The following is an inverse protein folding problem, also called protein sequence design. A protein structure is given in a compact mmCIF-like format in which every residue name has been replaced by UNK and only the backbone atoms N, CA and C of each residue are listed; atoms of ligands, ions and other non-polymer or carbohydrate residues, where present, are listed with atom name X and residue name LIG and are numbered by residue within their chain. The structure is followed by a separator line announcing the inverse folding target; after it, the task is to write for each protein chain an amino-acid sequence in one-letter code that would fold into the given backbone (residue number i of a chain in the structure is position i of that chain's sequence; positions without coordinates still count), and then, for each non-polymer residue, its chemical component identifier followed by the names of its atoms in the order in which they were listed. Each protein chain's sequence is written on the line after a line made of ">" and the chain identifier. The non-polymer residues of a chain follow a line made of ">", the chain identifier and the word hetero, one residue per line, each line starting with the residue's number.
data_IF_871594735002
#
_entry.id   IF_871594735002
#
_cell.length_a   1.000
_cell.length_b   1.000
_cell.length_c   1.000
_cell.angle_alpha   90.00
_cell.angle_beta   90.00
_cell.angle_gamma   90.00
#
_symmetry.space_group_name_H-M   'P 1'
#
loop_
_entity.id
_entity.type
_entity.pdbx_description
1 polymer ?
#
# COMPACT_ATOMS: atom_id res chain seq x y z
N UNK A 1 -52.43 8.42 17.97
CA UNK A 1 -51.07 7.51 18.99
C UNK A 1 -50.40 8.42 19.40
N UNK A 2 -50.41 9.31 20.77
CA UNK A 2 -49.56 10.33 20.73
C UNK A 2 -49.00 9.85 22.07
N UNK A 3 -47.57 9.94 21.71
CA UNK A 3 -46.75 9.78 22.86
C UNK A 3 -46.12 10.86 23.50
N UNK A 4 -46.55 10.56 24.89
CA UNK A 4 -46.15 12.00 26.01
C UNK A 4 -44.44 12.47 26.51
N UNK A 5 -44.26 13.16 26.43
CA UNK A 5 -43.16 12.94 27.10
C UNK A 5 -43.12 13.72 28.19
N UNK A 6 -42.53 12.65 29.00
CA UNK A 6 -42.08 12.95 30.79
C UNK A 6 -40.62 13.47 30.60
N UNK A 7 -41.16 14.71 31.50
CA UNK A 7 -39.87 15.32 32.29
C UNK A 7 -39.34 15.21 33.09
N UNK A 8 -38.52 14.01 33.50
CA UNK A 8 -38.13 13.68 34.90
C UNK A 8 -36.56 14.11 34.87
N UNK A 9 -36.27 15.27 35.58
CA UNK A 9 -34.84 15.88 35.96
C UNK A 9 -34.36 14.88 36.86
N UNK A 10 -33.73 14.75 36.84
CA UNK A 10 -32.51 13.96 37.77
C UNK A 10 -30.68 13.84 37.40
N UNK A 11 -29.94 13.77 37.77
CA UNK A 11 -29.05 14.50 37.34
C UNK A 11 -28.01 12.50 37.19
N UNK A 12 -27.30 12.28 36.71
CA UNK A 12 -26.06 12.18 36.32
C UNK A 12 -26.24 12.41 35.25
N UNK A 13 -25.23 12.72 34.89
CA UNK A 13 -24.25 13.38 33.34
C UNK A 13 -23.70 11.98 33.30
N UNK A 14 -24.26 11.35 32.61
CA UNK A 14 -24.01 10.38 31.79
C UNK A 14 -22.78 10.34 30.70
N UNK A 15 -21.48 10.53 30.93
CA UNK A 15 -20.76 11.01 29.72
C UNK A 15 -20.97 10.33 28.73
N UNK A 16 -21.74 11.21 27.86
CA UNK A 16 -21.89 11.23 26.06
C UNK A 16 -20.05 11.11 25.78
N UNK A 17 -19.79 9.71 25.92
CA UNK A 17 -18.17 9.24 25.12
C UNK A 17 -18.77 9.96 23.18
N UNK A 18 -18.51 11.19 23.07
CA UNK A 18 -18.28 11.41 21.90
C UNK A 18 -17.25 10.27 21.04
N UNK A 19 -18.24 9.54 20.71
CA UNK A 19 -17.43 8.60 19.82
C UNK A 19 -16.28 9.59 18.70
N UNK A 20 -15.27 10.40 19.05
CA UNK A 20 -14.50 10.59 18.18
C UNK A 20 -14.71 9.53 17.08
N UNK A 21 -15.09 9.32 16.18
CA UNK A 21 -14.53 8.49 14.88
C UNK A 21 -13.43 8.86 14.31
N UNK A 22 -12.76 7.75 16.02
CA UNK A 22 -11.02 7.73 15.36
C UNK A 22 -10.77 7.68 13.39
N UNK A 23 -10.34 8.33 12.91
CA UNK A 23 -10.09 7.93 11.76
C UNK A 23 -8.95 6.92 11.16
N UNK A 24 -9.83 5.68 11.06
CA UNK A 24 -8.43 4.27 11.41
C UNK A 24 -8.18 4.40 9.87
N UNK A 25 -7.20 5.42 9.85
CA UNK A 25 -6.09 4.47 8.48
C UNK A 25 -5.62 3.48 8.51
N UNK A 26 -5.78 2.87 6.84
CA UNK A 26 -5.14 1.59 7.18
C UNK A 26 -3.68 1.53 6.97
N UNK A 27 -2.90 0.90 7.88
CA UNK A 27 -1.52 0.72 8.32
C UNK A 27 -1.12 0.34 6.45
N UNK A 28 0.14 0.79 5.99
CA UNK A 28 0.39 0.14 4.98
C UNK A 28 1.94 -0.40 5.41
N UNK A 29 2.70 -1.19 4.97
CA UNK A 29 4.22 -1.64 5.25
C UNK A 29 5.22 -0.82 4.12
N UNK A 30 6.34 -0.62 4.19
CA UNK A 30 7.26 -0.33 3.12
C UNK A 30 8.37 -1.07 3.22
N UNK A 31 9.30 -1.70 2.33
CA UNK A 31 10.40 -2.42 2.25
C UNK A 31 10.80 -2.10 0.89
N UNK A 32 12.75 -2.35 0.88
CA UNK A 32 13.53 -2.17 -0.04
C UNK A 32 14.37 -0.94 0.01
N UNK A 33 13.93 -0.28 -0.62
CA UNK A 33 14.75 1.22 -0.77
C UNK A 33 13.96 2.32 0.34
N UNK A 34 14.66 2.32 1.54
CA UNK A 34 13.93 3.57 2.69
C UNK A 34 14.10 4.37 2.21
N UNK A 35 15.45 5.02 1.93
CA UNK A 35 15.22 6.76 1.35
C UNK A 35 14.69 6.88 -0.15
N UNK A 36 14.92 5.93 -0.75
CA UNK A 36 13.20 6.44 -1.85
C UNK A 36 11.80 6.65 -1.40
N UNK A 37 11.64 5.74 -0.91
CA UNK A 37 10.39 5.63 -0.39
C UNK A 37 10.40 6.34 0.74
N UNK A 38 11.24 7.09 1.16
CA UNK A 38 11.47 8.26 2.28
C UNK A 38 10.80 9.76 2.11
N UNK A 39 11.75 9.72 0.56
CA UNK A 39 11.36 10.98 -0.37
C UNK A 39 10.14 10.63 -1.01
N UNK A 40 9.06 9.66 -1.11
CA UNK A 40 8.25 9.98 -1.67
C UNK A 40 6.43 9.94 -0.62
N UNK A 41 7.09 9.56 0.58
CA UNK A 41 5.77 9.37 1.77
C UNK A 41 5.19 10.95 1.46
N UNK A 42 6.04 11.84 1.59
CA UNK A 42 4.61 12.94 2.04
C UNK A 42 3.93 13.17 1.02
N UNK A 43 4.15 13.23 -1.00
CA UNK A 43 3.26 12.87 -1.90
C UNK A 43 2.47 12.04 -1.78
N UNK A 44 2.62 11.00 -1.07
CA UNK A 44 1.63 10.06 -0.95
C UNK A 44 1.20 9.89 0.19
N UNK A 45 0.92 10.81 1.20
CA UNK A 45 0.42 10.93 2.27
C UNK A 45 -0.59 11.86 2.11
N UNK A 46 -0.50 12.87 0.95
CA UNK A 46 -1.02 14.12 0.83
C UNK A 46 -2.21 14.01 -0.42
N UNK A 47 -1.39 12.93 -1.46
CA UNK A 47 -2.36 12.84 -2.70
C UNK A 47 -3.33 11.70 -2.31
N UNK A 48 -3.04 10.45 -2.04
CA UNK A 48 -4.15 9.72 -1.57
C UNK A 48 -5.45 10.21 -1.09
N UNK A 49 -5.73 10.74 -0.44
CA UNK A 49 -7.45 11.36 0.24
C UNK A 49 -7.77 12.08 -0.99
N UNK A 50 -7.16 12.42 -1.91
CA UNK A 50 -7.65 14.00 -2.62
C UNK A 50 -8.52 12.79 -3.97
N UNK A 51 -7.24 11.67 -3.77
CA UNK A 51 -8.26 11.03 -5.28
C UNK A 51 -9.23 9.82 -4.93
N UNK A 52 -10.51 10.36 -5.64
CA UNK A 52 -12.03 9.41 -5.35
C UNK A 52 -11.67 7.91 -5.79
N UNK A 53 -11.63 6.95 -5.14
CA UNK A 53 -11.06 5.48 -5.50
C UNK A 53 -12.58 4.64 -5.48
N UNK A 54 -12.90 3.90 -6.73
CA UNK A 54 -14.25 3.15 -6.60
C UNK A 54 -14.45 1.87 -5.63
N UNK A 55 -14.96 1.87 -4.44
CA UNK A 55 -14.87 1.21 -3.53
C UNK A 55 -16.57 -0.05 -4.66
N UNK A 56 -15.57 -1.15 -5.06
CA UNK A 56 -16.66 -2.32 -5.57
C UNK A 56 -16.74 -3.25 -4.97
N UNK A 57 -18.02 -3.78 -4.49
CA UNK A 57 -18.50 -4.62 -3.68
C UNK A 57 -19.48 -6.10 -4.65
N UNK A 58 -19.08 -6.92 -3.98
CA UNK A 58 -19.99 -8.30 -4.70
C UNK A 58 -21.14 -8.75 -4.57
N UNK A 59 -21.58 -8.79 -5.60
CA UNK A 59 -23.19 -9.38 -6.23
C UNK A 59 -23.64 -8.03 -6.16
N UNK A 60 -22.76 -7.14 -7.35
CA UNK A 60 -24.03 -5.79 -8.44
C UNK A 60 -24.40 -4.70 -7.19
N UNK A 61 -23.73 -4.90 -5.63
CA UNK A 61 -24.30 -3.61 -4.98
C UNK A 61 -23.65 -2.56 -5.61
N UNK A 62 -23.93 -1.23 -5.46
CA UNK A 62 -23.49 0.31 -5.68
C UNK A 62 -22.40 0.30 -5.58
N UNK A 63 -21.50 0.74 -6.55
CA UNK A 63 -19.86 1.41 -6.30
C UNK A 63 -19.94 2.48 -5.86
N UNK A 64 -19.42 3.01 -4.51
CA UNK A 64 -19.40 4.03 -3.82
C UNK A 64 -17.92 4.69 -4.10
N UNK A 65 -17.72 5.81 -4.20
CA UNK A 65 -16.30 6.87 -4.27
C UNK A 65 -16.47 6.70 -2.58
N UNK A 66 -15.13 6.38 -2.87
CA UNK A 66 -14.18 6.64 -1.59
C UNK A 66 -12.74 7.52 -1.53
N UNK A 67 -12.45 8.16 -0.08
CA UNK A 67 -11.05 8.51 -0.44
C UNK A 67 -10.29 7.82 0.61
N UNK A 68 -9.87 7.18 0.45
CA UNK A 68 -8.50 6.26 1.06
C UNK A 68 -7.22 7.05 1.41
N UNK A 69 -7.17 7.38 3.02
CA UNK A 69 -5.80 8.08 3.47
C UNK A 69 -4.78 6.89 3.94
N UNK A 70 -4.01 6.88 4.27
CA UNK A 70 -3.29 5.56 4.69
C UNK A 70 -1.79 6.43 5.72
N UNK A 71 -1.64 5.14 6.38
CA UNK A 71 -0.45 5.44 7.52
C UNK A 71 0.90 4.58 6.75
N UNK A 72 1.98 4.83 7.27
CA UNK A 72 2.98 3.99 6.38
C UNK A 72 3.59 3.85 7.68
N UNK A 73 4.45 2.62 7.50
CA UNK A 73 4.89 1.71 8.69
C UNK A 73 6.64 1.44 7.99
N UNK A 74 7.68 1.43 8.46
CA UNK A 74 8.97 0.52 7.84
C UNK A 74 8.76 -1.18 8.33
N UNK A 75 8.32 -1.54 7.36
CA UNK A 75 8.82 -3.39 7.52
C UNK A 75 9.69 -3.75 8.15
N UNK A 76 8.57 -4.76 9.03
CA UNK A 76 9.75 -5.67 10.20
C UNK A 76 9.13 -6.92 10.06
N UNK A 77 9.37 -7.71 10.70
CA UNK A 77 9.63 -9.25 11.49
C UNK A 77 8.55 -9.02 12.60
N UNK A 78 8.67 -7.87 13.46
CA UNK A 78 8.07 -7.99 14.51
C UNK A 78 6.40 -7.03 14.69
N UNK A 79 6.25 -6.79 13.00
CA UNK A 79 4.51 -5.66 12.55
C UNK A 79 3.97 -6.70 11.88
N UNK A 80 4.16 -8.30 12.03
CA UNK A 80 3.84 -8.75 10.94
C UNK A 80 2.96 -10.25 11.99
N UNK A 81 1.21 -10.25 11.57
CA UNK A 81 0.69 -10.86 12.36
C UNK A 81 1.49 -12.33 13.16
N UNK A 82 1.11 -12.42 14.29
CA UNK A 82 1.49 -13.77 14.77
C UNK A 82 0.22 -15.01 14.28
N UNK A 83 0.68 -16.05 14.49
CA UNK A 83 0.05 -17.36 14.66
C UNK A 83 -1.23 -17.27 15.64
N UNK A 84 -2.47 -17.03 14.68
CA UNK A 84 -3.83 -16.85 15.83
C UNK A 84 -3.96 -15.12 16.10
N UNK A 85 -3.40 -14.27 15.92
CA UNK A 85 -3.75 -12.86 15.78
C UNK A 85 -4.17 -12.13 14.50
N UNK A 86 -5.49 -12.29 13.96
CA UNK A 86 -6.35 -11.49 13.59
C UNK A 86 -6.98 -10.19 13.48
N UNK A 87 -6.05 -9.54 14.11
CA UNK A 87 -6.74 -7.92 14.49
C UNK A 87 -6.45 -7.29 13.08
N UNK A 88 -7.10 -6.42 12.35
CA UNK A 88 -7.13 -5.86 11.58
C UNK A 88 -6.78 -4.54 11.70
N UNK A 89 -6.61 -4.22 12.81
CA UNK A 89 -6.62 -2.71 13.45
C UNK A 89 -5.29 -2.54 13.93
N UNK A 90 -4.57 -1.39 13.57
CA UNK A 90 -3.43 -1.56 14.21
C UNK A 90 -2.19 -2.59 13.63
N UNK A 91 -2.39 -3.44 12.39
CA UNK A 91 -1.56 -4.04 12.45
C UNK A 91 -1.55 -3.65 10.43
N UNK A 92 -0.13 -3.76 10.00
CA UNK A 92 0.22 -3.16 8.42
C UNK A 92 -0.84 -4.25 7.95
N UNK A 93 -2.13 -4.01 7.36
CA UNK A 93 -3.25 -5.38 6.20
C UNK A 93 -2.35 -4.76 4.90
N UNK A 94 -1.53 -4.05 4.03
CA UNK A 94 -0.75 -3.90 2.75
C UNK A 94 0.68 -3.89 3.35
N UNK A 95 1.43 -4.90 2.27
CA UNK A 95 3.23 -4.63 2.09
C UNK A 95 3.48 -4.21 1.20
N UNK A 96 4.53 -3.16 0.63
CA UNK A 96 5.03 -2.47 -0.37
C UNK A 96 6.34 -2.79 -0.27
N UNK A 97 6.57 -2.82 -1.37
CA UNK A 97 8.44 -3.38 -1.59
C UNK A 97 8.80 -2.28 -2.60
N UNK A 98 9.91 -0.95 -2.62
CA UNK A 98 10.09 -0.09 -3.09
C UNK A 98 11.35 -0.41 -4.12
N UNK A 99 12.21 -0.12 -5.10
CA UNK A 99 12.84 -0.32 -5.61
C UNK A 99 13.38 0.48 -6.67
N UNK A 100 14.28 1.12 -7.17
CA UNK A 100 15.02 1.80 -8.30
C UNK A 100 15.76 0.74 -9.09
N UNK A 101 15.54 0.64 -10.09
CA UNK A 101 17.02 -0.02 -11.10
C UNK A 101 16.98 0.16 -12.08
N UNK A 102 18.17 0.96 -12.35
CA UNK A 102 18.23 1.82 -13.68
C UNK A 102 18.02 0.73 -15.15
N UNK A 103 18.29 -0.34 -14.76
CA UNK A 103 18.56 -1.70 -15.86
C UNK A 103 18.38 -2.47 -15.09
N UNK A 104 18.53 -3.61 -16.57
CA UNK A 104 18.42 -5.54 -15.76
C UNK A 104 19.78 -5.80 -15.08
N UNK A 105 21.22 -5.27 -15.47
CA UNK A 105 22.13 -5.97 -14.49
C UNK A 105 22.12 -5.52 -13.10
N UNK A 106 21.49 -4.32 -13.03
CA UNK A 106 21.47 -4.03 -11.09
C UNK A 106 20.44 -4.86 -10.63
N UNK A 107 19.38 -4.66 -11.56
CA UNK A 107 17.96 -5.84 -11.26
C UNK A 107 18.67 -7.45 -10.97
N UNK A 108 19.36 -7.83 -12.16
CA UNK A 108 20.01 -9.22 -11.37
C UNK A 108 20.63 -9.32 -10.25
N UNK A 109 21.70 -7.87 -9.98
CA UNK A 109 22.71 -8.42 -8.83
C UNK A 109 22.47 -8.37 -7.52
N UNK A 110 21.55 -7.42 -7.64
CA UNK A 110 21.09 -6.76 -5.95
C UNK A 110 19.58 -7.00 -6.09
N UNK A 111 18.78 -5.89 -6.99
CA UNK A 111 17.39 -5.94 -6.66
C UNK A 111 16.59 -7.09 -6.56
N UNK A 112 16.92 -8.41 -7.13
CA UNK A 112 15.90 -9.39 -7.04
C UNK A 112 16.01 -10.29 -5.77
N UNK A 113 17.38 -10.17 -5.07
CA UNK A 113 17.52 -10.94 -4.08
C UNK A 113 16.70 -10.27 -3.03
N UNK A 114 16.65 -9.37 -3.02
CA UNK A 114 16.27 -8.24 -1.66
C UNK A 114 14.39 -8.69 -2.16
N UNK A 115 13.64 -8.16 -2.88
CA UNK A 115 12.67 -9.06 -3.36
C UNK A 115 12.22 -10.31 -2.83
N UNK A 116 12.89 -11.41 -3.22
CA UNK A 116 12.92 -12.59 -3.08
C UNK A 116 12.66 -13.04 -1.70
N UNK A 117 13.96 -12.26 -0.83
CA UNK A 117 13.58 -12.45 0.58
C UNK A 117 12.38 -12.22 1.20
N UNK A 118 11.94 -10.85 0.62
CA UNK A 118 10.80 -10.27 1.50
C UNK A 118 9.66 -10.89 0.53
N UNK A 119 9.43 -11.49 -0.49
CA UNK A 119 8.18 -12.19 -0.58
C UNK A 119 8.45 -13.59 0.10
N UNK A 120 9.29 -14.10 0.21
CA UNK A 120 9.85 -15.53 1.23
C UNK A 120 9.11 -15.23 2.51
N UNK A 121 9.43 -13.93 3.35
CA UNK A 121 9.06 -13.91 4.59
C UNK A 121 7.61 -13.04 4.63
N UNK A 122 6.89 -12.50 3.67
CA UNK A 122 5.48 -12.64 3.38
C UNK A 122 4.64 -14.11 3.62
N UNK A 123 5.47 -14.84 2.52
CA UNK A 123 5.14 -16.14 2.39
C UNK A 123 4.29 -17.26 3.64
N UNK A 124 5.75 -17.05 4.52
CA UNK A 124 5.82 -17.77 5.90
C UNK A 124 5.09 -17.33 6.83
N UNK A 125 4.34 -15.83 7.07
CA UNK A 125 3.56 -15.75 7.27
C UNK A 125 1.61 -15.40 7.05
N UNK A 126 1.77 -16.58 5.78
CA UNK A 126 0.55 -16.17 4.87
C UNK A 126 -0.17 -14.99 4.28
N UNK A 127 0.71 -14.12 4.25
CA UNK A 127 0.59 -12.73 3.45
C UNK A 127 0.32 -12.58 2.29
N UNK A 128 -1.06 -12.04 1.74
CA UNK A 128 -1.17 -11.99 0.48
C UNK A 128 -1.44 -10.65 0.03
N UNK A 129 -1.58 -10.41 0.57
CA UNK A 129 -2.00 -8.48 0.46
C UNK A 129 -0.39 -7.85 0.24
N UNK A 130 0.11 -7.91 -1.01
CA UNK A 130 1.33 -7.30 -1.24
C UNK A 130 1.66 -6.33 -2.47
N UNK A 131 2.39 -5.91 -2.77
CA UNK A 131 2.95 -4.87 -4.26
C UNK A 131 4.32 -4.69 -4.54
N UNK A 132 4.70 -4.95 -5.65
CA UNK A 132 6.38 -4.34 -5.78
C UNK A 132 6.11 -2.96 -6.78
N UNK A 133 6.55 -2.01 -6.14
CA UNK A 133 6.70 -0.69 -6.83
C UNK A 133 7.87 -0.79 -7.39
N UNK A 134 8.36 -0.38 -8.47
CA UNK A 134 9.63 -0.60 -9.42
C UNK A 134 9.37 1.69 -9.37
N UNK A 135 10.56 2.24 -9.18
CA UNK A 135 10.32 3.53 -9.55
C UNK A 135 11.59 4.04 -10.53
N UNK A 136 10.91 4.08 -11.63
CA UNK A 136 11.79 4.87 -12.60
C UNK A 136 12.40 6.14 -12.71
N UNK A 137 13.50 6.22 -12.92
CA UNK A 137 13.81 7.73 -13.66
C UNK A 137 14.20 8.18 -14.73
N UNK A 138 12.93 9.05 -15.23
CA UNK A 138 12.79 9.04 -16.78
C UNK A 138 14.36 10.02 -17.41
N UNK A 139 14.90 8.92 -18.78
CA UNK A 139 16.16 9.20 -19.31
C UNK A 139 15.52 9.55 -20.72
N UNK A 140 15.64 11.00 -20.93
CA UNK A 140 15.59 11.46 -22.69
C UNK A 140 16.52 11.06 -23.62
N UNK A 141 17.61 10.48 -23.30
CA UNK A 141 18.63 9.95 -23.92
C UNK A 141 18.83 8.45 -24.42
N UNK A 142 17.42 7.83 -24.38
CA UNK A 142 17.31 6.32 -24.16
C UNK A 142 16.93 6.27 -25.21
N UNK A 143 15.96 7.25 -26.06
CA UNK A 143 15.15 7.03 -27.10
C UNK A 143 15.20 6.29 -28.30
N UNK A 144 16.27 5.77 -28.86
CA UNK A 144 16.92 5.48 -29.79
C UNK A 144 17.01 3.88 -30.12
N UNK A 145 16.14 3.37 -29.55
CA UNK A 145 16.28 1.38 -30.14
C UNK A 145 15.19 1.11 -30.67
N UNK A 146 15.28 0.77 -31.77
CA UNK A 146 14.41 0.05 -32.86
C UNK A 146 13.87 -1.38 -31.95
N UNK A 147 14.22 -2.28 -30.87
CA UNK A 147 14.37 -3.24 -30.81
C UNK A 147 13.64 -3.21 -29.20
N UNK A 148 12.50 -3.82 -29.70
CA UNK A 148 11.90 -4.12 -28.17
C UNK A 148 12.88 -4.86 -27.05
N UNK A 149 13.18 -4.15 -25.77
CA UNK A 149 14.19 -4.73 -24.69
C UNK A 149 13.44 -5.31 -23.84
N UNK A 150 13.62 -6.01 -23.42
CA UNK A 150 12.87 -6.12 -22.16
C UNK A 150 13.45 -5.84 -20.74
N UNK A 151 11.91 -5.20 -19.95
CA UNK A 151 12.29 -4.02 -19.12
C UNK A 151 12.63 -4.38 -17.61
N UNK A 152 12.47 -3.83 -16.88
CA UNK A 152 13.54 -4.59 -15.14
C UNK A 152 11.92 -4.66 -14.80
N UNK A 153 10.82 -3.74 -15.50
CA UNK A 153 9.39 -4.41 -14.59
C UNK A 153 8.57 -5.78 -15.19
N UNK A 154 9.52 -6.32 -16.66
CA UNK A 154 9.08 -7.18 -17.40
C UNK A 154 9.76 -8.47 -16.65
N UNK A 155 11.25 -8.47 -16.17
CA UNK A 155 11.85 -9.14 -15.24
C UNK A 155 11.31 -9.24 -13.86
N UNK A 156 10.79 -8.17 -12.87
CA UNK A 156 9.94 -8.29 -12.04
C UNK A 156 8.65 -9.09 -12.07
N UNK A 157 7.75 -9.04 -13.13
CA UNK A 157 6.72 -9.72 -13.37
C UNK A 157 6.64 -11.00 -13.90
N UNK A 158 7.73 -11.26 -14.68
CA UNK A 158 7.78 -12.65 -14.54
C UNK A 158 8.92 -13.39 -13.74
N UNK A 159 9.19 -12.74 -12.62
CA UNK A 159 9.83 -13.61 -11.33
C UNK A 159 8.69 -13.90 -10.72
N UNK A 160 8.46 -12.83 -10.01
CA UNK A 160 7.45 -12.37 -8.88
C UNK A 160 5.60 -12.19 -9.64
N UNK A 161 5.36 -11.85 -10.35
CA UNK A 161 3.61 -11.31 -10.66
C UNK A 161 3.26 -12.70 -11.50
N UNK A 162 3.36 -14.10 -11.96
CA UNK A 162 3.12 -14.65 -12.51
C UNK A 162 1.63 -14.90 -12.39
N UNK A 163 0.46 -14.86 -10.98
CA UNK A 163 -0.67 -15.04 -11.32
C UNK A 163 -0.91 -13.29 -10.82
N UNK A 164 -0.11 -12.19 -10.71
CA UNK A 164 -0.06 -11.66 -9.57
C UNK A 164 0.48 -10.49 -10.39
N UNK A 165 0.52 -9.90 -11.98
CA UNK A 165 0.78 -9.15 -12.49
C UNK A 165 0.27 -7.70 -12.33
N UNK A 166 -0.49 -7.59 -11.70
CA UNK A 166 -0.88 -6.65 -11.03
C UNK A 166 -0.44 -5.62 -9.94
N UNK A 167 -0.16 -6.63 -9.11
CA UNK A 167 0.89 -5.78 -7.62
C UNK A 167 2.29 -5.76 -8.51
N UNK A 168 2.58 -5.66 -9.48
CA UNK A 168 3.92 -5.07 -10.05
C UNK A 168 3.92 -3.66 -11.25
N UNK A 169 4.56 -2.97 -10.62
CA UNK A 169 3.68 -1.70 -10.67
C UNK A 169 5.26 -0.62 -11.36
N UNK A 170 4.94 0.07 -12.16
CA UNK A 170 6.08 0.92 -12.47
C UNK A 170 5.73 2.32 -12.19
N UNK A 171 6.11 3.01 -11.59
CA UNK A 171 5.93 5.19 -11.38
C UNK A 171 7.30 5.45 -11.94
N UNK A 172 6.82 6.66 -12.63
CA UNK A 172 7.79 7.58 -13.04
C UNK A 172 8.25 8.60 -11.31
N UNK A 173 9.30 8.64 -11.12
CA UNK A 173 9.85 9.85 -10.13
C UNK A 173 9.48 10.82 -10.13
N UNK A 174 8.37 10.96 -9.53
CA UNK A 174 7.59 12.53 -9.78
C UNK A 174 8.91 13.54 -9.16
N UNK A 175 9.80 13.39 -8.44
CA UNK A 175 10.47 14.01 -7.60
C UNK A 175 11.80 14.40 -8.84
N UNK A 176 11.72 14.10 -9.94
CA UNK A 176 13.14 13.42 -10.99
C UNK A 176 12.14 13.99 -12.04
N UNK A 177 11.04 14.04 -12.36
CA UNK A 177 10.25 14.56 -13.48
C UNK A 177 10.91 15.31 -14.15
#
# INVERSE_FOLDING_TARGET
>A
MTLRIGLVQNGLAEDCQVFSTMEKKPNVSFSGDKELFQSLEPLLSSSLPQEPTEWRRSYGRIIKSVHVPASFVSFGKDILPKDGDYRLIHQPIFHTYWTQCPDIDTYKSSGKEGIETWMKTLGQHNITDWMIVLVETYDFRKSNKLIPRTTVLDKIRSDFGSKHADRCLSVINPLRS
#
